data_IF_671068828681
#
_entry.id   IF_671068828681
#
_cell.length_a   1.000
_cell.length_b   1.000
_cell.length_c   1.000
_cell.angle_alpha   90.00
_cell.angle_beta   90.00
_cell.angle_gamma   90.00
#
_symmetry.space_group_name_H-M   'P 1'
#
loop_
_entity.id
_entity.type
_entity.pdbx_description
1 polymer ?
#
# COMPACT_ATOMS: atom_id res chain seq x y z
N UNK A 1 5.40 12.95 10.94
CA UNK A 1 5.74 12.79 9.61
C UNK A 1 6.31 14.18 9.08
N UNK A 2 7.44 14.69 8.39
CA UNK A 2 7.70 15.67 7.63
C UNK A 2 6.67 16.54 6.91
N UNK A 3 6.99 17.49 7.06
CA UNK A 3 6.06 18.60 6.83
C UNK A 3 6.12 18.55 5.10
N UNK A 4 5.41 18.29 4.07
CA UNK A 4 5.00 18.40 2.65
C UNK A 4 5.44 17.17 1.89
N UNK A 5 5.43 16.41 2.94
CA UNK A 5 5.79 14.91 2.17
C UNK A 5 4.63 14.28 2.16
N UNK A 6 4.35 13.18 1.22
CA UNK A 6 2.58 12.39 0.10
C UNK A 6 2.51 11.84 1.20
N UNK A 7 3.07 11.49 2.13
CA UNK A 7 2.63 10.13 3.14
C UNK A 7 1.96 11.33 4.16
N UNK A 8 2.57 11.79 4.65
CA UNK A 8 2.05 13.19 5.25
C UNK A 8 0.25 14.20 5.08
N UNK A 9 0.61 13.90 3.55
CA UNK A 9 -1.05 14.52 2.85
C UNK A 9 -1.77 13.17 2.67
N UNK A 10 -1.47 12.06 2.80
CA UNK A 10 -2.35 10.72 2.62
C UNK A 10 -2.99 11.07 3.95
N UNK A 11 -2.08 11.12 5.02
CA UNK A 11 -2.51 10.74 6.69
C UNK A 11 -3.83 12.07 6.94
N UNK A 12 -3.43 13.17 5.82
CA UNK A 12 -4.24 14.25 6.67
C UNK A 12 -5.84 14.48 5.89
N UNK A 13 -5.53 13.55 4.71
CA UNK A 13 -6.98 13.56 3.86
C UNK A 13 -7.38 11.95 4.35
N UNK A 14 -7.23 11.75 5.82
CA UNK A 14 -7.95 10.39 6.05
C UNK A 14 -7.58 8.90 5.72
N UNK A 15 -8.53 7.55 6.32
CA UNK A 15 -8.56 6.65 5.97
C UNK A 15 -9.04 6.24 4.76
N UNK A 16 -10.19 7.21 3.86
CA UNK A 16 -11.18 6.90 2.74
C UNK A 16 -9.96 7.06 1.35
N UNK A 17 -9.33 8.62 1.73
CA UNK A 17 -8.28 8.67 0.52
C UNK A 17 -7.17 7.34 0.38
N UNK A 18 -6.99 6.65 1.99
CA UNK A 18 -5.67 5.88 1.55
C UNK A 18 -6.09 5.18 1.31
N UNK A 19 -7.33 4.98 1.61
CA UNK A 19 -8.41 3.29 1.08
C UNK A 19 -8.42 3.19 -0.56
N UNK A 20 -8.85 4.41 -1.12
CA UNK A 20 -9.17 4.32 -2.58
C UNK A 20 -7.71 4.41 -3.27
N UNK A 21 -6.93 5.18 -2.97
CA UNK A 21 -5.46 4.80 -3.27
C UNK A 21 -4.51 3.79 -3.40
N UNK A 22 -4.98 2.49 -2.31
CA UNK A 22 -4.78 1.19 -2.09
C UNK A 22 -5.60 0.39 -3.63
N UNK A 23 -6.80 0.87 -3.77
CA UNK A 23 -7.43 0.49 -4.89
C UNK A 23 -6.94 0.70 -5.97
N UNK A 24 -6.67 1.99 -6.18
CA UNK A 24 -6.09 2.16 -7.50
C UNK A 24 -4.77 1.87 -8.03
N UNK A 25 -3.84 1.33 -6.86
CA UNK A 25 -2.56 0.51 -7.20
C UNK A 25 -2.84 -0.71 -7.55
N UNK A 26 -4.06 -1.16 -6.95
CA UNK A 26 -4.14 -2.89 -6.89
C UNK A 26 -5.14 -2.68 -8.39
N UNK A 27 -5.53 -2.11 -9.23
CA UNK A 27 -6.06 -1.92 -9.83
C UNK A 27 -5.05 -1.50 -10.92
N UNK A 28 -4.35 -0.67 -11.15
CA UNK A 28 -3.35 -0.74 -11.64
C UNK A 28 -1.82 -1.76 -12.18
N UNK A 29 -1.89 -2.19 -10.46
CA UNK A 29 -1.12 -3.49 -11.20
C UNK A 29 -1.88 -4.67 -11.64
N UNK A 30 -3.29 -5.01 -11.92
CA UNK A 30 -3.69 -6.01 -12.64
C UNK A 30 -3.58 -5.57 -13.67
N UNK A 31 -3.75 -4.70 -14.50
CA UNK A 31 -3.53 -3.65 -15.71
C UNK A 31 -2.67 -3.75 -16.44
N UNK A 32 -1.11 -3.94 -15.14
CA UNK A 32 -0.36 -3.98 -16.05
C UNK A 32 0.23 -5.26 -17.09
N UNK A 33 1.35 -4.78 -18.12
CA UNK A 33 1.65 -5.68 -19.37
C UNK A 33 2.93 -5.63 -19.32
N UNK A 34 3.62 -5.50 -18.77
CA UNK A 34 5.53 -4.90 -18.47
C UNK A 34 5.90 -5.35 -17.54
N UNK A 35 6.91 -5.93 -17.43
CA UNK A 35 7.92 -6.24 -16.58
C UNK A 35 7.80 -5.08 -15.30
N UNK A 36 8.39 -3.91 -16.35
CA UNK A 36 8.85 -2.67 -15.55
C UNK A 36 7.38 -2.35 -14.71
N UNK A 37 6.34 -2.20 -15.38
CA UNK A 37 4.98 -1.78 -15.18
C UNK A 37 4.49 -2.33 -13.75
N UNK A 38 4.70 -3.82 -13.89
CA UNK A 38 4.56 -4.77 -12.71
C UNK A 38 4.98 -4.40 -11.86
N UNK A 39 6.65 -3.97 -11.74
CA UNK A 39 7.37 -3.92 -10.73
C UNK A 39 7.04 -2.57 -10.12
N UNK A 40 6.86 -1.25 -10.60
CA UNK A 40 6.57 0.14 -10.57
C UNK A 40 4.72 -0.04 -9.69
N UNK A 41 4.19 -0.47 -10.03
CA UNK A 41 2.57 -0.73 -9.66
C UNK A 41 2.80 -1.68 -8.49
N UNK A 42 3.57 -2.74 -7.98
CA UNK A 42 3.69 -3.49 -7.18
C UNK A 42 4.19 -2.95 -6.01
N UNK A 43 5.13 -1.99 -6.22
CA UNK A 43 6.16 -1.24 -5.51
C UNK A 43 5.03 -0.39 -4.85
N UNK A 44 3.84 0.77 -5.86
CA UNK A 44 3.30 1.85 -4.94
C UNK A 44 2.03 0.99 -4.30
N UNK A 45 1.61 -0.41 -4.93
CA UNK A 45 0.87 -1.06 -3.80
C UNK A 45 1.21 -1.25 -2.45
N UNK A 46 2.72 -1.90 -2.34
CA UNK A 46 2.82 -2.06 -0.97
C UNK A 46 2.94 -0.94 0.02
N UNK A 47 3.69 0.01 -0.58
CA UNK A 47 3.59 1.17 -0.34
C UNK A 47 2.43 1.75 0.65
N UNK A 48 1.62 1.77 -0.40
CA UNK A 48 0.38 1.98 0.12
C UNK A 48 -0.58 1.41 1.01
N UNK A 49 -0.36 -0.23 0.99
CA UNK A 49 -0.69 -1.26 1.85
C UNK A 49 0.23 -0.72 3.54
N UNK A 50 0.90 -0.53 3.35
CA UNK A 50 1.97 0.39 4.78
C UNK A 50 1.21 0.63 4.93
N UNK A 51 1.08 1.77 3.96
CA UNK A 51 0.18 3.51 4.64
C UNK A 51 -1.48 3.27 5.24
N UNK A 52 -1.57 2.52 4.60
CA UNK A 52 -3.10 2.20 5.23
C UNK A 52 -3.19 1.20 6.58
N UNK A 53 -2.30 0.45 6.44
CA UNK A 53 -2.01 -0.64 7.88
C UNK A 53 -1.95 0.36 8.98
N UNK A 54 -0.64 1.07 8.56
CA UNK A 54 -0.71 2.21 10.03
C UNK A 54 -1.32 3.12 10.11
N UNK A 55 -2.32 3.73 9.04
CA UNK A 55 -3.50 4.46 9.29
C UNK A 55 -4.60 3.46 10.41
N UNK A 56 -4.62 2.17 10.03
CA UNK A 56 -5.42 1.35 10.56
C UNK A 56 -4.94 1.18 12.12
N UNK A 57 -3.66 0.78 12.31
CA UNK A 57 -3.06 0.95 14.01
C UNK A 57 -2.52 -0.56 13.55
N UNK A 58 -2.31 -1.24 12.34
CA UNK A 58 -1.52 -2.10 12.37
C UNK A 58 -0.41 -2.46 11.99
N UNK A 59 0.78 -3.03 12.35
CA UNK A 59 1.66 -3.81 12.06
C UNK A 59 1.93 -4.40 10.86
N UNK A 60 3.01 -4.51 9.74
CA UNK A 60 2.99 -5.12 8.46
C UNK A 60 3.36 -6.71 9.12
N UNK A 61 4.10 -6.54 10.10
CA UNK A 61 4.37 -7.53 10.48
C UNK A 61 3.54 -8.91 10.92
N UNK A 62 2.05 -8.73 11.45
CA UNK A 62 1.15 -9.18 11.55
C UNK A 62 0.63 -9.59 9.54
N UNK A 63 0.92 -9.23 8.93
CA UNK A 63 0.61 -9.58 7.42
C UNK A 63 1.78 -10.74 7.08
N UNK A 64 2.80 -9.64 7.69
CA UNK A 64 4.42 -11.30 7.29
C UNK A 64 4.01 -12.58 8.02
N UNK A 65 3.83 -12.31 9.06
CA UNK A 65 3.02 -14.03 9.90
C UNK A 65 1.78 -14.94 9.18
N UNK A 66 0.85 -13.67 8.91
CA UNK A 66 0.04 -14.35 8.20
C UNK A 66 0.53 -14.68 6.54
N UNK A 67 1.66 -13.82 5.84
CA UNK A 67 2.15 -15.29 4.67
C UNK A 67 3.04 -15.77 4.99
N UNK A 68 3.57 -16.20 5.88
CA UNK A 68 4.40 -17.44 6.27
C UNK A 68 3.72 -18.56 6.57
N UNK A 69 2.47 -18.59 7.08
CA UNK A 69 1.42 -19.47 7.26
C UNK A 69 1.23 -19.92 5.91
N UNK A 70 1.01 -18.77 4.97
CA UNK A 70 0.58 -19.90 3.51
C UNK A 70 2.20 -20.49 2.81
N UNK A 71 2.98 -20.10 2.89
CA UNK A 71 4.09 -20.59 2.49
C UNK A 71 4.78 -22.30 2.87
N UNK A 72 4.34 -22.24 4.19
CA UNK A 72 4.19 -23.49 4.84
C UNK A 72 3.30 -24.52 4.11
#
# INVERSE_FOLDING_TARGET
MPEGSYTTHLFREGLDKIRKKTGEEAIELILARGDQEIISESADLLYHLTVLLQAAGLSIDAVLDRLRDRMT
#
